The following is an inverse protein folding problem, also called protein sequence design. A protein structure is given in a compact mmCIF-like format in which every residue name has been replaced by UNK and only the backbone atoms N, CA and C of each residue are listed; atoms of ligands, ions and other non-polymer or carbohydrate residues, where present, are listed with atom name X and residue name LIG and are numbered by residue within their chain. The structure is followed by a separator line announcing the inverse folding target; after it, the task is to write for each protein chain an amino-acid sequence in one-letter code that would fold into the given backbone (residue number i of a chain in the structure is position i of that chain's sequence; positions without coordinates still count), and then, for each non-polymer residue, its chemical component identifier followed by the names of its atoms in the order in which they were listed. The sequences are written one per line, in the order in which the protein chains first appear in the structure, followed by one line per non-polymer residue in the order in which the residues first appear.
data_IF_266772681010
#
_entry.id   IF_266772681010
#
_cell.length_a   1.000
_cell.length_b   1.000
_cell.length_c   1.000
_cell.angle_alpha   90.00
_cell.angle_beta   90.00
_cell.angle_gamma   90.00
#
_symmetry.space_group_name_H-M   'P 1'
#
loop_
_entity.id
_entity.type
_entity.pdbx_description
1 polymer ?
#
# COMPACT_ATOMS: atom_id res chain seq x y z
N UNK A 1 51.49 -52.90 33.60
CA UNK A 1 50.14 -53.10 33.66
C UNK A 1 50.27 -52.04 32.08
N UNK A 2 49.39 -52.36 31.12
CA UNK A 2 49.47 -51.48 30.05
C UNK A 2 48.83 -51.55 29.04
N UNK A 3 48.32 -53.37 29.52
CA UNK A 3 47.17 -53.29 27.66
C UNK A 3 45.86 -53.59 27.94
N UNK A 4 45.37 -53.35 29.01
CA UNK A 4 44.01 -53.17 29.11
C UNK A 4 43.11 -51.71 29.32
N UNK A 5 43.72 -51.13 28.76
CA UNK A 5 43.23 -50.12 28.46
C UNK A 5 42.59 -49.50 27.09
N UNK A 6 43.17 -50.81 25.94
CA UNK A 6 42.64 -50.13 24.46
C UNK A 6 41.44 -51.47 23.94
N UNK A 7 40.67 -51.92 24.86
CA UNK A 7 39.86 -52.55 24.15
C UNK A 7 38.51 -52.33 24.49
N UNK A 8 37.76 -51.40 24.86
CA UNK A 8 36.52 -50.76 25.21
C UNK A 8 36.00 -49.57 24.23
N UNK A 9 36.71 -49.16 23.88
CA UNK A 9 36.91 -47.51 22.48
C UNK A 9 36.28 -47.97 21.31
N UNK A 10 36.14 -49.39 21.49
CA UNK A 10 35.54 -49.80 19.48
C UNK A 10 34.27 -50.67 19.80
N UNK A 11 33.51 -50.85 20.76
CA UNK A 11 31.98 -50.97 20.46
C UNK A 11 30.54 -50.13 21.29
N UNK A 12 30.84 -48.49 20.74
CA UNK A 12 29.56 -47.76 20.64
C UNK A 12 29.11 -47.62 19.52
N UNK A 13 29.01 -48.35 18.28
CA UNK A 13 28.14 -47.84 17.20
C UNK A 13 26.94 -47.52 17.41
N UNK A 14 27.18 -46.02 17.37
CA UNK A 14 25.65 -45.26 17.33
C UNK A 14 24.56 -45.28 16.65
N UNK A 15 23.58 -46.06 16.87
CA UNK A 15 22.02 -46.78 16.29
C UNK A 15 21.28 -45.90 16.50
N UNK A 16 21.52 -44.25 16.36
CA UNK A 16 20.92 -43.81 16.73
C UNK A 16 20.98 -42.38 15.26
N UNK A 17 21.39 -42.68 14.29
CA UNK A 17 21.75 -42.22 12.99
C UNK A 17 20.53 -41.91 12.44
N UNK A 18 19.63 -41.64 12.06
CA UNK A 18 18.59 -42.06 11.16
C UNK A 18 18.89 -41.98 9.20
N UNK A 19 19.14 -43.68 9.61
CA UNK A 19 19.89 -43.91 8.08
C UNK A 19 19.42 -42.96 6.89
N UNK A 20 20.17 -41.91 6.43
CA UNK A 20 19.75 -40.90 5.39
C UNK A 20 19.13 -42.27 3.86
N UNK A 21 18.00 -41.52 3.80
CA UNK A 21 17.31 -42.32 2.86
C UNK A 21 18.10 -41.90 0.98
N UNK A 22 19.11 -42.89 0.84
CA UNK A 22 19.70 -42.91 -0.39
C UNK A 22 18.98 -42.14 -1.77
N UNK A 23 19.27 -40.40 -1.71
CA UNK A 23 18.71 -39.68 -2.12
C UNK A 23 18.89 -40.23 -4.43
N UNK A 24 17.89 -40.89 -4.52
CA UNK A 24 17.86 -41.29 -5.82
C UNK A 24 17.86 -39.51 -6.14
N UNK A 25 18.50 -39.33 -6.98
CA UNK A 25 18.79 -38.20 -8.12
C UNK A 25 17.52 -38.27 -9.27
N UNK A 26 16.34 -38.34 -9.07
CA UNK A 26 15.82 -38.22 -10.28
C UNK A 26 15.97 -36.94 -11.06
N UNK A 27 15.68 -36.82 -12.27
CA UNK A 27 16.44 -35.43 -13.18
C UNK A 27 15.19 -34.61 -12.41
N UNK A 28 15.74 -33.62 -12.52
CA UNK A 28 15.26 -32.19 -11.97
C UNK A 28 14.24 -31.90 -13.24
N UNK A 29 13.07 -32.13 -13.40
CA UNK A 29 12.20 -31.64 -14.10
C UNK A 29 12.47 -30.01 -14.03
N UNK A 30 12.58 -29.17 -14.67
CA UNK A 30 12.60 -27.46 -14.69
C UNK A 30 11.10 -26.87 -14.73
N UNK A 31 11.16 -26.24 -13.44
CA UNK A 31 9.14 -25.89 -13.32
C UNK A 31 9.49 -25.06 -13.64
N UNK A 32 9.84 -24.22 -14.35
CA UNK A 32 10.44 -22.74 -15.10
C UNK A 32 9.89 -22.64 -16.57
N UNK A 33 10.86 -24.09 -17.18
CA UNK A 33 10.33 -24.12 -18.57
C UNK A 33 8.53 -24.86 -18.75
N UNK A 34 8.39 -25.91 -17.76
CA UNK A 34 7.17 -25.89 -17.63
C UNK A 34 6.17 -24.72 -17.36
N UNK A 35 6.19 -23.78 -16.34
CA UNK A 35 5.99 -22.58 -15.94
C UNK A 35 5.81 -21.75 -17.55
N UNK A 36 6.52 -21.01 -18.30
CA UNK A 36 5.91 -20.59 -19.39
C UNK A 36 5.59 -21.27 -20.29
N UNK A 37 5.52 -22.58 -20.80
CA UNK A 37 4.42 -23.70 -21.24
C UNK A 37 3.18 -23.28 -21.08
N UNK A 38 3.13 -23.77 -19.68
CA UNK A 38 2.01 -23.38 -19.02
C UNK A 38 0.92 -22.06 -19.29
N UNK A 39 2.01 -21.01 -19.26
CA UNK A 39 1.26 -19.60 -19.41
C UNK A 39 0.88 -19.25 -20.83
N UNK A 40 1.36 -20.21 -22.01
CA UNK A 40 0.94 -20.02 -23.11
C UNK A 40 -0.51 -21.10 -23.47
N UNK A 41 -0.18 -21.94 -23.23
CA UNK A 41 -1.77 -23.14 -22.68
C UNK A 41 -2.63 -22.78 -22.37
N UNK A 42 -2.46 -21.56 -20.87
CA UNK A 42 -3.73 -21.23 -19.94
C UNK A 42 -4.36 -19.71 -20.82
N UNK A 43 -3.56 -19.11 -21.52
CA UNK A 43 -4.28 -18.16 -22.11
C UNK A 43 -4.41 -18.92 -23.50
N UNK A 44 -4.54 -19.48 -24.53
CA UNK A 44 -5.44 -20.77 -24.98
C UNK A 44 -6.65 -21.32 -24.69
N UNK A 45 -6.50 -21.74 -23.64
CA UNK A 45 -7.25 -23.05 -22.76
C UNK A 45 -8.31 -22.10 -22.73
N UNK A 46 -8.04 -20.66 -21.64
CA UNK A 46 -9.21 -19.75 -21.69
C UNK A 46 -10.56 -19.24 -22.51
N UNK A 47 -9.85 -19.20 -24.18
CA UNK A 47 -10.15 -18.16 -25.22
C UNK A 47 -11.09 -19.59 -25.76
N UNK A 48 -12.16 -18.91 -26.37
CA UNK A 48 -12.87 -20.08 -27.29
C UNK A 48 -12.18 -20.24 -28.73
N UNK A 49 -10.75 -19.58 -28.96
CA UNK A 49 -10.72 -20.21 -30.08
C UNK A 49 -10.10 -21.24 -30.18
N UNK A 50 -9.36 -22.23 -28.98
CA UNK A 50 -9.25 -23.32 -28.57
C UNK A 50 -10.23 -24.44 -29.00
N UNK A 51 -11.69 -24.44 -29.09
CA UNK A 51 -12.69 -24.86 -29.48
C UNK A 51 -12.59 -24.82 -31.20
N UNK A 52 -12.57 -23.72 -31.48
CA UNK A 52 -12.71 -23.18 -32.75
C UNK A 52 -11.70 -24.19 -33.71
N UNK A 53 -10.06 -24.29 -33.20
CA UNK A 53 -9.68 -25.27 -33.34
C UNK A 53 -9.83 -26.41 -33.90
N UNK A 54 -10.34 -27.04 -32.54
CA UNK A 54 -9.93 -28.40 -32.46
C UNK A 54 -11.51 -28.97 -33.31
N UNK A 55 -12.74 -28.19 -33.59
CA UNK A 55 -13.92 -27.89 -34.46
C UNK A 55 -13.38 -28.70 -35.97
N UNK A 56 -12.33 -27.56 -36.22
CA UNK A 56 -11.94 -26.94 -37.59
C UNK A 56 -10.52 -28.24 -37.92
N UNK A 57 -10.10 -28.74 -36.87
CA UNK A 57 -9.29 -30.40 -37.16
C UNK A 57 -9.61 -31.37 -37.20
N UNK A 58 -11.44 -31.39 -36.51
CA UNK A 58 -12.22 -32.71 -36.58
C UNK A 58 -12.91 -32.43 -38.09
N UNK A 59 -13.19 -31.57 -38.54
CA UNK A 59 -14.26 -31.34 -39.33
C UNK A 59 -12.94 -31.63 -40.90
N UNK A 60 -12.09 -30.87 -40.93
CA UNK A 60 -10.95 -31.38 -42.15
C UNK A 60 -10.64 -32.61 -41.80
N UNK A 61 -10.29 -33.43 -40.55
CA UNK A 61 -10.41 -35.17 -40.91
C UNK A 61 -11.57 -35.22 -41.14
N UNK A 62 -12.82 -35.17 -41.22
CA UNK A 62 -13.92 -35.42 -41.47
C UNK A 62 -14.38 -35.48 -42.93
N UNK A 63 -13.99 -34.24 -43.28
CA UNK A 63 -13.93 -34.06 -44.87
C UNK A 63 -13.00 -35.08 -46.11
N UNK A 64 -11.94 -34.65 -45.41
CA UNK A 64 -10.82 -35.40 -45.76
C UNK A 64 -10.89 -36.91 -46.23
N UNK A 65 -11.55 -37.82 -45.25
CA UNK A 65 -12.25 -39.12 -45.45
C UNK A 65 -13.19 -39.15 -46.38
N UNK A 66 -13.89 -38.43 -46.58
CA UNK A 66 -15.81 -37.86 -46.58
C UNK A 66 -15.07 -37.64 -48.35
N UNK A 67 -14.41 -36.72 -48.82
CA UNK A 67 -14.06 -36.48 -49.87
C UNK A 67 -13.04 -36.87 -50.77
N UNK A 68 -12.51 -37.66 -49.94
CA UNK A 68 -11.11 -38.96 -50.89
C UNK A 68 -11.79 -39.86 -51.74
N UNK A 69 -11.10 -39.94 -53.00
CA UNK A 69 -11.07 -41.27 -53.84
C UNK A 69 -10.72 -42.49 -52.63
N UNK A 70 -11.46 -43.79 -52.80
CA UNK A 70 -11.22 -45.03 -51.93
C UNK A 70 -10.05 -45.08 -51.95
N UNK A 71 -9.31 -45.33 -52.86
CA UNK A 71 -7.91 -45.32 -52.42
C UNK A 71 -6.95 -44.69 -52.08
N UNK A 72 -7.32 -44.02 -51.18
CA UNK A 72 -6.86 -42.70 -50.55
C UNK A 72 -8.01 -42.15 -49.18
N UNK A 73 -8.69 -42.95 -48.59
CA UNK A 73 -9.08 -42.51 -47.29
C UNK A 73 -8.32 -43.88 -46.14
N UNK A 74 -7.59 -42.62 -45.49
CA UNK A 74 -7.15 -43.30 -44.51
C UNK A 74 -8.19 -43.87 -43.14
N UNK A 75 -9.40 -43.50 -42.99
CA UNK A 75 -10.36 -44.01 -41.64
C UNK A 75 -11.58 -44.02 -42.19
N UNK A 76 -12.00 -45.25 -42.91
CA UNK A 76 -13.45 -45.39 -43.77
C UNK A 76 -14.83 -45.37 -42.89
N UNK A 77 -16.01 -45.77 -43.25
CA UNK A 77 -17.18 -45.71 -42.79
C UNK A 77 -17.48 -45.35 -41.61
N UNK A 78 -16.17 -45.90 -40.52
CA UNK A 78 -16.74 -45.78 -38.61
C UNK A 78 -15.94 -44.72 -38.31
N UNK A 79 -15.04 -43.86 -39.10
CA UNK A 79 -14.14 -43.29 -38.22
C UNK A 79 -13.71 -43.84 -37.03
N UNK A 80 -12.85 -44.99 -36.93
CA UNK A 80 -12.32 -45.95 -35.92
C UNK A 80 -11.05 -45.04 -35.74
N UNK A 81 -9.51 -44.59 -36.22
CA UNK A 81 -8.72 -43.94 -36.00
C UNK A 81 -9.02 -42.51 -35.22
N UNK A 82 -10.12 -41.84 -35.88
CA UNK A 82 -10.47 -40.90 -35.51
C UNK A 82 -11.30 -40.79 -33.75
N UNK A 83 -12.11 -42.09 -33.54
CA UNK A 83 -12.22 -42.30 -32.18
C UNK A 83 -11.35 -42.94 -31.06
N UNK A 84 -10.46 -43.76 -31.92
CA UNK A 84 -9.31 -44.09 -31.31
C UNK A 84 -8.63 -43.09 -30.50
N UNK A 85 -8.39 -41.97 -30.88
CA UNK A 85 -7.32 -40.85 -30.73
C UNK A 85 -8.50 -39.95 -30.24
N UNK A 86 -9.24 -39.98 -30.05
CA UNK A 86 -10.36 -39.29 -28.78
C UNK A 86 -10.66 -39.34 -27.75
N UNK A 87 -10.44 -40.94 -28.06
CA UNK A 87 -10.61 -42.01 -26.45
C UNK A 87 -9.90 -41.42 -25.64
N UNK A 88 -8.29 -41.97 -26.73
CA UNK A 88 -7.06 -41.85 -25.93
C UNK A 88 -6.69 -39.91 -25.28
N UNK A 89 -7.41 -39.18 -25.93
CA UNK A 89 -7.15 -37.30 -25.81
C UNK A 89 -7.83 -37.52 -24.55
N UNK A 90 -9.05 -37.77 -24.49
CA UNK A 90 -10.07 -37.85 -23.00
C UNK A 90 -8.72 -38.40 -22.07
N UNK A 91 -8.71 -39.32 -21.59
CA UNK A 91 -7.86 -40.57 -21.28
C UNK A 91 -6.22 -39.55 -20.85
N UNK A 92 -5.74 -39.06 -21.34
CA UNK A 92 -4.43 -38.34 -20.91
C UNK A 92 -5.11 -36.65 -20.28
N UNK A 93 -5.97 -36.19 -20.82
CA UNK A 93 -6.61 -35.23 -20.25
C UNK A 93 -6.81 -34.91 -18.97
N UNK A 94 -6.94 -36.31 -18.28
CA UNK A 94 -7.08 -36.56 -16.77
C UNK A 94 -6.12 -35.90 -15.41
N UNK A 95 -5.22 -36.88 -16.22
CA UNK A 95 -3.91 -36.70 -14.97
C UNK A 95 -3.12 -35.42 -15.72
N UNK A 96 -3.46 -34.58 -16.89
CA UNK A 96 -2.73 -33.19 -17.17
C UNK A 96 -3.60 -32.32 -16.03
N UNK A 97 -4.82 -32.43 -15.70
CA UNK A 97 -5.66 -31.81 -15.60
C UNK A 97 -5.67 -31.54 -14.24
N UNK A 98 -5.23 -32.68 -13.80
CA UNK A 98 -4.66 -32.92 -12.30
C UNK A 98 -3.37 -32.58 -12.03
N UNK A 99 -2.30 -32.66 -12.86
CA UNK A 99 -1.41 -32.05 -12.44
C UNK A 99 -0.95 -30.16 -12.74
N UNK A 100 -2.09 -29.68 -13.54
CA UNK A 100 -2.57 -28.28 -13.38
C UNK A 100 -3.20 -28.13 -12.48
N UNK A 101 -3.94 -28.27 -11.87
CA UNK A 101 -4.60 -28.27 -10.56
C UNK A 101 -3.61 -27.90 -9.37
N UNK A 102 -2.92 -29.29 -9.06
CA UNK A 102 -1.49 -29.01 -8.40
C UNK A 102 -1.22 -28.33 -8.15
N UNK A 103 -0.37 -27.38 -9.57
CA UNK A 103 0.25 -25.72 -9.66
C UNK A 103 -0.88 -24.85 -9.67
N UNK A 104 -2.17 -24.73 -9.58
CA UNK A 104 -3.04 -23.98 -8.76
C UNK A 104 -2.85 -23.90 -7.48
N UNK A 105 -3.62 -25.12 -6.98
CA UNK A 105 -3.49 -25.02 -5.49
C UNK A 105 -2.32 -25.04 -4.55
N UNK A 106 -1.40 -25.26 -5.11
CA UNK A 106 -0.19 -24.57 -4.68
C UNK A 106 0.30 -22.87 -4.23
N UNK A 107 0.17 -22.55 -5.56
CA UNK A 107 0.04 -21.03 -5.56
C UNK A 107 -1.01 -20.61 -4.74
N UNK A 108 -2.40 -20.83 -4.98
CA UNK A 108 -3.66 -20.30 -4.25
C UNK A 108 -3.30 -20.53 -2.79
N UNK A 109 -2.60 -21.48 -1.87
CA UNK A 109 -1.97 -22.01 -1.18
C UNK A 109 -1.36 -21.25 -0.39
N UNK A 110 -0.19 -20.41 -1.08
CA UNK A 110 0.78 -19.72 -0.56
C UNK A 110 0.43 -18.41 -0.67
N UNK A 111 -0.98 -17.58 -1.85
CA UNK A 111 -1.53 -16.63 -1.52
C UNK A 111 -2.46 -16.60 -0.58
N UNK A 112 -2.96 -17.44 0.07
CA UNK A 112 -3.50 -17.66 1.07
C UNK A 112 -2.85 -17.47 2.63
N UNK A 113 -1.75 -18.29 2.51
CA UNK A 113 -0.44 -17.94 3.62
C UNK A 113 -0.20 -16.42 3.91
N UNK A 114 -0.12 -15.86 2.88
CA UNK A 114 0.01 -14.57 2.91
C UNK A 114 -0.95 -13.50 2.90
N UNK A 115 -1.70 -13.66 2.72
CA UNK A 115 -3.30 -12.76 2.64
C UNK A 115 -3.42 -12.95 4.44
N UNK A 116 -3.45 -14.48 5.31
CA UNK A 116 -3.68 -14.51 6.59
C UNK A 116 -2.79 -13.80 7.12
N UNK A 117 -1.14 -13.80 6.84
CA UNK A 117 -0.28 -13.10 7.08
C UNK A 117 -0.62 -11.49 7.37
N UNK A 118 -0.68 -10.52 6.26
CA UNK A 118 -1.75 -9.30 5.70
C UNK A 118 -2.58 -9.06 7.09
N UNK A 119 -3.24 -9.51 7.19
CA UNK A 119 -4.75 -9.81 8.18
C UNK A 119 -4.09 -9.48 9.29
N UNK A 120 -3.63 -10.55 9.82
CA UNK A 120 -2.76 -10.48 11.06
C UNK A 120 -2.21 -9.23 11.59
N UNK A 121 -1.24 -8.63 10.58
CA UNK A 121 -0.28 -7.55 10.72
C UNK A 121 -1.38 -6.21 10.42
N UNK A 122 -2.17 -6.11 9.97
CA UNK A 122 -3.45 -5.00 9.57
C UNK A 122 -4.59 -4.88 11.04
N UNK A 123 -4.79 -6.36 11.60
CA UNK A 123 -5.19 -6.28 12.86
C UNK A 123 -4.35 -5.57 13.86
N UNK A 124 -2.96 -6.35 13.89
CA UNK A 124 -1.99 -6.05 15.12
C UNK A 124 -1.90 -4.07 14.86
N UNK A 125 -2.00 -3.44 14.05
CA UNK A 125 -1.37 -2.46 13.59
C UNK A 125 -2.68 -1.36 13.93
N UNK A 126 -4.27 -1.72 13.79
CA UNK A 126 -5.61 -1.16 13.90
C UNK A 126 -5.68 -1.55 15.73
N UNK A 127 -4.99 -2.17 16.06
CA UNK A 127 -5.09 -2.37 17.62
C UNK A 127 -4.25 -1.33 18.16
N UNK A 128 -3.01 -1.32 17.52
CA UNK A 128 -2.14 0.02 18.33
C UNK A 128 -2.73 1.25 17.94
N UNK A 129 -3.14 1.38 16.57
CA UNK A 129 -3.72 2.71 16.45
C UNK A 129 -4.74 3.13 17.06
N UNK A 130 -5.77 2.07 17.66
CA UNK A 130 -6.84 2.30 18.38
C UNK A 130 -6.01 2.96 19.96
N UNK A 131 -5.37 2.12 20.21
CA UNK A 131 -4.63 2.57 21.52
C UNK A 131 -3.86 3.86 21.56
N UNK A 132 -3.27 4.00 20.69
CA UNK A 132 -2.67 5.68 20.68
C UNK A 132 -3.40 6.80 20.48
N UNK A 133 -4.94 6.28 19.73
CA UNK A 133 -5.94 7.48 19.68
C UNK A 133 -6.21 7.39 21.26
N UNK A 134 -6.74 6.42 21.66
CA UNK A 134 -7.06 6.06 22.85
C UNK A 134 -6.01 7.35 24.05
N UNK A 135 -5.41 6.79 24.12
CA UNK A 135 -3.99 7.34 24.83
C UNK A 135 -3.82 8.84 24.85
N UNK A 136 -4.14 9.37 23.29
CA UNK A 136 -3.95 10.58 22.85
C UNK A 136 -5.06 11.56 23.33
N UNK A 137 -6.63 10.69 23.16
CA UNK A 137 -8.06 11.50 23.97
C UNK A 137 -7.39 11.84 25.22
N UNK A 138 -6.76 10.55 26.22
CA UNK A 138 -6.72 11.18 27.15
C UNK A 138 -5.94 12.29 27.81
N UNK A 139 -4.51 12.21 26.82
CA UNK A 139 -3.93 13.40 27.59
C UNK A 139 -4.38 14.58 26.82
N UNK A 140 -5.41 14.72 25.84
CA UNK A 140 -6.27 15.98 25.71
C UNK A 140 -6.98 15.95 26.41
N UNK A 141 -7.43 15.24 26.59
CA UNK A 141 -8.76 15.62 27.57
C UNK A 141 -8.43 15.87 29.10
N UNK A 142 -7.31 15.79 29.49
CA UNK A 142 -6.38 16.52 30.37
C UNK A 142 -5.80 17.98 30.78
N UNK A 143 -5.41 17.98 29.35
CA UNK A 143 -5.25 19.39 28.82
C UNK A 143 -5.96 20.00 28.66
N UNK A 144 -7.29 19.62 27.97
CA UNK A 144 -7.97 20.30 27.21
C UNK A 144 -9.43 20.23 28.11
N UNK A 145 -9.26 20.49 29.62
CA UNK A 145 -9.74 20.63 30.54
C UNK A 145 -10.90 22.20 30.21
N UNK A 146 -12.24 22.10 30.26
CA UNK A 146 -12.65 23.42 29.37
C UNK A 146 -12.93 24.61 29.63
N UNK A 147 -12.40 24.38 31.73
CA UNK A 147 -12.62 25.65 32.17
C UNK A 147 -10.97 26.07 32.24
N UNK A 148 -10.03 25.22 31.86
CA UNK A 148 -8.66 25.85 31.50
C UNK A 148 -8.49 26.16 30.36
N UNK A 149 -9.13 25.95 29.57
CA UNK A 149 -9.22 26.49 27.94
C UNK A 149 -10.04 27.88 27.93
N UNK A 150 -11.26 27.82 28.99
CA UNK A 150 -11.67 29.09 29.18
C UNK A 150 -11.03 29.99 30.19
N UNK A 151 -10.16 29.75 31.29
CA UNK A 151 -9.19 30.42 31.90
C UNK A 151 -8.41 31.11 31.23
N UNK A 152 -7.70 30.19 30.38
CA UNK A 152 -6.64 30.77 29.50
C UNK A 152 -6.89 31.88 28.56
N UNK A 153 -7.88 31.66 27.63
CA UNK A 153 -8.97 32.76 27.03
C UNK A 153 -9.47 33.47 27.33
N UNK A 154 -9.72 34.05 28.35
CA UNK A 154 -10.45 34.50 29.39
C UNK A 154 -9.06 35.63 29.91
N UNK A 155 -8.14 35.22 30.65
CA UNK A 155 -6.75 35.73 30.37
C UNK A 155 -6.08 36.31 29.51
N UNK A 156 -5.76 35.90 28.19
CA UNK A 156 -5.60 36.59 26.89
C UNK A 156 -6.36 37.27 26.74
N UNK A 157 -7.95 37.35 26.97
CA UNK A 157 -8.72 38.57 26.46
C UNK A 157 -9.00 39.70 27.05
N UNK A 158 -8.67 39.40 28.53
CA UNK A 158 -8.19 40.81 29.58
C UNK A 158 -7.17 41.15 29.38
N UNK A 159 -5.84 40.55 29.35
CA UNK A 159 -4.30 41.05 28.45
C UNK A 159 -4.54 41.77 27.55
N UNK A 160 -5.39 41.80 26.49
CA UNK A 160 -5.90 42.43 25.36
C UNK A 160 -6.31 43.69 25.92
N UNK A 161 -7.42 43.86 26.49
CA UNK A 161 -8.15 44.68 27.06
C UNK A 161 -7.41 45.59 28.14
N UNK A 162 -6.74 45.11 28.53
CA UNK A 162 -5.84 45.68 29.31
C UNK A 162 -4.92 46.62 28.44
N UNK A 163 -3.93 46.17 27.73
CA UNK A 163 -3.27 46.58 26.44
C UNK A 163 -4.15 48.15 26.04
N UNK A 164 -5.39 47.35 25.29
CA UNK A 164 -6.35 48.92 24.55
C UNK A 164 -6.64 49.79 25.54
N UNK A 165 -6.57 49.71 26.84
CA UNK A 165 -6.93 50.47 27.86
C UNK A 165 -5.64 51.11 28.52
N UNK A 166 -4.38 50.62 28.18
CA UNK A 166 -3.22 51.07 28.41
C UNK A 166 -2.72 52.26 27.45
N UNK A 167 -3.41 51.82 26.26
CA UNK A 167 -3.16 53.26 24.71
C UNK A 167 -3.99 54.08 24.96
N UNK A 168 -5.14 53.93 25.25
CA UNK A 168 -5.71 55.17 25.52
C UNK A 168 -5.64 55.99 26.52
N UNK A 169 -5.34 55.48 27.57
CA UNK A 169 -4.40 56.37 28.66
C UNK A 169 -3.37 57.14 28.05
N UNK A 170 -2.58 56.26 27.34
CA UNK A 170 -1.31 56.92 26.97
C UNK A 170 -1.47 58.22 25.89
N UNK A 171 -2.97 57.83 25.32
CA UNK A 171 -3.35 58.95 24.19
C UNK A 171 -3.95 60.39 24.95
N UNK A 172 -4.73 59.79 25.99
CA UNK A 172 -5.64 61.07 26.85
C UNK A 172 -4.47 61.40 27.35
N UNK A 173 -3.49 60.89 27.96
CA UNK A 173 -2.30 61.61 28.34
C UNK A 173 -1.06 62.83 27.27
N UNK A 174 -1.50 62.30 26.01
CA UNK A 174 -0.92 63.40 24.89
C UNK A 174 -2.57 64.78 24.77
N UNK A 175 -3.50 63.95 24.50
CA UNK A 175 -4.86 64.92 24.82
C UNK A 175 -4.78 66.02 25.91
N UNK A 176 -4.53 65.58 27.31
CA UNK A 176 -4.70 66.43 28.58
C UNK A 176 -3.58 67.22 28.22
N UNK A 177 -2.06 67.06 27.43
CA UNK A 177 -0.88 67.67 27.46
C UNK A 177 -0.89 68.83 26.15
N UNK A 178 -2.23 69.02 25.81
CA UNK A 178 -2.34 69.90 24.56
C UNK A 178 -2.33 71.17 24.86
N UNK A 179 -1.89 72.34 23.77
CA UNK A 179 -1.12 73.11 23.99
C UNK A 179 -1.39 73.90 25.23
N UNK A 180 -0.73 74.56 25.89
CA UNK A 180 -0.38 75.37 27.31
C UNK A 180 -0.53 76.72 26.40
N UNK A 181 -1.32 77.75 25.95
CA UNK A 181 -1.38 78.93 25.18
C UNK A 181 -0.91 79.96 26.23
N UNK A 182 0.82 80.17 25.61
CA UNK A 182 1.42 81.55 25.83
C UNK A 182 0.91 82.17 24.77
N UNK A 183 -0.10 82.94 25.10
CA UNK A 183 -0.92 84.17 23.47
C UNK A 183 -1.91 84.82 24.52
N UNK A 184 -1.56 85.96 24.83
CA UNK A 184 -1.93 87.39 25.19
C UNK A 184 -0.82 88.08 25.79
N UNK A 185 -0.09 89.24 25.42
CA UNK A 185 -0.49 90.25 25.27
C UNK A 185 -0.11 91.38 25.98
N UNK A 186 0.67 92.55 26.42
CA UNK A 186 1.64 92.87 25.18
C UNK A 186 3.16 92.60 26.04
N UNK A 187 4.39 92.86 25.14
CA UNK A 187 5.50 93.31 25.22
C UNK A 187 6.11 94.04 23.93
N UNK A 188 6.33 95.13 23.34
CA UNK A 188 6.59 96.48 22.76
C UNK A 188 7.69 96.08 22.30
N UNK A 189 7.79 96.07 20.93
CA UNK A 189 8.82 96.73 19.83
C UNK A 189 9.80 95.45 19.50
N UNK A 190 10.69 95.71 18.42
CA UNK A 190 10.38 94.69 16.82
C UNK A 190 11.21 93.95 16.20
N UNK A 191 10.57 92.92 15.64
CA UNK A 191 11.32 92.58 14.22
C UNK A 191 12.14 92.33 14.02
N UNK A 192 12.61 91.03 13.21
CA UNK A 192 12.15 90.87 11.44
C UNK A 192 12.55 89.33 11.05
N UNK A 193 11.93 89.15 9.76
CA UNK A 193 11.90 88.06 8.96
C UNK A 193 12.54 86.59 9.13
N UNK A 194 12.31 85.78 8.02
CA UNK A 194 11.11 85.15 7.10
C UNK A 194 11.33 83.86 6.56
N UNK A 195 10.45 83.39 6.04
CA UNK A 195 9.88 82.32 5.13
C UNK A 195 10.16 80.73 6.21
N UNK A 196 9.54 79.84 6.06
CA UNK A 196 8.76 78.98 4.93
C UNK A 196 9.26 77.14 4.26
N UNK A 197 8.32 76.24 4.34
CA UNK A 197 6.91 76.06 3.82
C UNK A 197 6.84 74.87 3.70
N UNK A 198 6.00 73.93 2.98
CA UNK A 198 5.67 72.50 2.74
C UNK A 198 5.75 71.54 1.63
N UNK A 199 5.04 70.35 1.09
CA UNK A 199 3.93 69.67 1.75
C UNK A 199 4.44 67.72 1.91
N UNK A 200 4.10 67.04 2.41
CA UNK A 200 2.58 66.06 2.63
C UNK A 200 2.70 64.85 1.73
N UNK A 201 2.43 63.39 1.83
CA UNK A 201 1.52 62.59 1.56
C UNK A 201 1.76 61.24 2.54
N UNK A 202 1.09 60.28 2.94
CA UNK A 202 -0.40 59.62 2.57
C UNK A 202 0.02 58.36 1.99
N UNK A 203 -0.87 56.78 1.85
CA UNK A 203 -1.57 56.71 2.91
C UNK A 203 -1.69 55.20 2.65
N UNK A 204 -3.30 54.58 3.18
CA UNK A 204 -3.91 53.36 2.60
C UNK A 204 -3.83 52.25 3.93
N UNK A 205 -4.81 51.21 3.62
CA UNK A 205 -4.88 50.11 4.68
C UNK A 205 -5.32 48.82 4.09
N UNK A 206 -5.27 47.82 3.82
CA UNK A 206 -5.76 46.52 3.77
C UNK A 206 -6.69 45.23 4.86
N UNK A 207 -7.59 44.54 4.45
CA UNK A 207 -8.25 44.07 5.18
C UNK A 207 -8.13 42.54 5.18
N UNK A 208 -9.29 41.48 5.98
CA UNK A 208 -9.14 40.02 5.64
C UNK A 208 -10.32 39.79 5.27
N UNK A 209 -9.62 38.22 4.49
CA UNK A 209 -10.24 37.28 4.15
C UNK A 209 -9.55 36.28 3.67
N UNK A 210 -9.99 34.70 4.01
CA UNK A 210 -11.12 33.80 4.37
C UNK A 210 -11.01 32.39 4.62
#
# INVERSE_FOLDING_TARGET
MADQRRADQRRSERLDQPREPRRLKLPRFDPEAFGRWSEGIARGMGTANFIVYMTVVIAAWFLWNTLAPASLRFDPYTFTFLTLVLSLQASYAAPLILLAQNRQTDRDRVALEEDRRRATMQKADTEYLAREVAALRIALGEVATRDFLRSELARLAEEMDEAATRRQRLERRHQTRGPRRTGAEGLDEPRDELDGDHPRESGSSRSSEG
#
